data_IF_896445482735
#
_entry.id   IF_896445482735
#
_cell.length_a   1.000
_cell.length_b   1.000
_cell.length_c   1.000
_cell.angle_alpha   90.00
_cell.angle_beta   90.00
_cell.angle_gamma   90.00
#
_symmetry.space_group_name_H-M   'P 1'
#
loop_
_entity.id
_entity.type
_entity.pdbx_description
1 polymer ?
#
# COMPACT_ATOMS: atom_id res chain seq x y z
N UNK A 1 22.36 -6.67 -17.50
CA UNK A 1 21.49 -6.88 -17.42
C UNK A 1 20.35 -6.39 -16.06
N UNK A 2 19.65 -5.58 -15.68
CA UNK A 2 19.27 -4.90 -14.60
C UNK A 2 18.15 -5.55 -14.35
N UNK A 3 17.80 -6.30 -13.06
CA UNK A 3 16.52 -6.75 -12.38
C UNK A 3 15.31 -5.43 -12.47
N UNK A 4 14.09 -6.27 -12.96
CA UNK A 4 13.04 -5.32 -12.78
C UNK A 4 13.17 -4.66 -11.47
N UNK A 5 12.81 -3.00 -11.08
CA UNK A 5 12.51 -3.32 -9.56
C UNK A 5 11.17 -3.71 -9.17
N UNK A 6 11.03 -3.66 -7.89
CA UNK A 6 9.61 -3.99 -7.17
C UNK A 6 8.48 -3.25 -7.09
N UNK A 7 7.59 -3.48 -7.41
CA UNK A 7 6.31 -2.01 -7.63
C UNK A 7 5.23 -1.90 -6.76
N UNK A 8 5.61 -1.14 -5.74
CA UNK A 8 4.75 -0.59 -4.76
C UNK A 8 3.49 0.59 -4.87
N UNK A 9 2.23 0.32 -4.84
CA UNK A 9 1.41 0.70 -4.75
C UNK A 9 1.11 1.44 -3.73
N UNK A 10 0.94 2.67 -3.43
CA UNK A 10 0.92 3.23 -2.31
C UNK A 10 -0.17 4.73 -2.47
N UNK A 11 -1.22 4.09 -1.99
CA UNK A 11 -2.78 4.50 -1.52
C UNK A 11 -2.76 5.92 -0.65
N UNK A 12 -2.80 6.46 -1.15
CA UNK A 12 -3.02 7.94 0.63
C UNK A 12 -3.31 9.00 -0.46
N UNK A 13 -4.32 9.66 -0.03
CA UNK A 13 -5.22 10.95 -0.22
C UNK A 13 -3.93 12.18 0.17
N UNK A 14 -3.28 12.46 1.46
CA UNK A 14 -2.79 13.11 1.54
C UNK A 14 -1.37 13.51 0.75
N UNK A 15 -1.15 14.64 -0.23
CA UNK A 15 -0.56 14.89 -1.11
C UNK A 15 0.92 15.17 -0.51
N UNK A 16 1.14 15.70 0.66
CA UNK A 16 2.59 15.33 1.39
C UNK A 16 2.80 14.45 1.54
N UNK A 17 1.93 14.00 2.31
CA UNK A 17 2.41 12.59 3.14
C UNK A 17 2.72 11.16 1.91
N UNK A 18 1.80 11.48 1.10
CA UNK A 18 2.32 10.61 -0.55
C UNK A 18 3.76 10.52 -1.05
N UNK A 19 4.14 11.95 -1.40
CA UNK A 19 5.26 12.90 -1.82
C UNK A 19 6.55 12.11 -1.08
N UNK A 20 6.04 12.15 0.47
CA UNK A 20 7.10 12.11 1.32
C UNK A 20 7.28 10.22 1.48
N UNK A 21 6.50 9.88 1.79
CA UNK A 21 6.64 7.95 1.46
C UNK A 21 7.12 8.00 0.12
N UNK A 22 6.64 8.52 -1.13
CA UNK A 22 7.03 8.30 -2.55
C UNK A 22 8.58 8.31 -2.84
N UNK A 23 9.19 9.29 -2.09
CA UNK A 23 11.15 9.54 -1.97
C UNK A 23 11.20 8.41 -0.92
N UNK A 24 10.98 8.36 -0.30
CA UNK A 24 11.54 7.20 0.93
C UNK A 24 11.79 5.77 0.35
N UNK A 25 10.71 5.04 -0.48
CA UNK A 25 10.53 4.34 -1.45
C UNK A 25 11.72 4.11 -2.46
N UNK A 26 11.37 5.24 -3.31
CA UNK A 26 12.37 5.09 -4.31
C UNK A 26 13.60 4.98 -4.03
N UNK A 27 13.73 6.04 -3.02
CA UNK A 27 15.57 5.82 -2.54
C UNK A 27 15.74 4.82 -2.26
N UNK A 28 14.84 3.40 -1.96
CA UNK A 28 14.94 2.35 -1.16
C UNK A 28 15.34 1.50 -2.76
N UNK A 29 15.18 1.87 -3.53
CA UNK A 29 15.18 0.74 -4.88
C UNK A 29 13.90 0.50 -5.52
N UNK A 30 12.76 1.02 -4.85
CA UNK A 30 11.17 0.53 -5.56
C UNK A 30 10.88 1.68 -6.67
N UNK A 31 10.19 0.90 -7.43
CA UNK A 31 9.17 1.63 -8.47
C UNK A 31 7.59 2.19 -7.89
N UNK A 32 7.56 2.96 -7.68
CA UNK A 32 6.09 3.31 -6.49
C UNK A 32 4.85 3.98 -7.67
N UNK A 33 4.35 3.53 -7.41
CA UNK A 33 2.56 3.91 -8.39
C UNK A 33 1.83 4.90 -6.89
N UNK A 34 1.46 5.61 -7.18
CA UNK A 34 1.02 6.69 -6.51
C UNK A 34 -0.70 6.73 -6.86
N UNK A 35 -1.15 6.56 -5.86
CA UNK A 35 -2.78 6.82 -6.44
C UNK A 35 -3.63 7.47 -5.02
N UNK A 36 -4.21 8.62 -5.12
CA UNK A 36 -4.79 9.27 -4.01
C UNK A 36 -6.09 9.30 -3.48
N UNK A 37 -6.76 8.12 -4.72
CA UNK A 37 -8.31 7.79 -4.05
C UNK A 37 -8.30 6.04 -4.68
N UNK A 38 -9.47 5.33 -3.98
CA UNK A 38 -9.98 4.10 -4.71
C UNK A 38 -9.64 3.68 -6.01
N UNK A 39 -10.25 4.41 -6.79
CA UNK A 39 -10.54 4.62 -8.23
C UNK A 39 -9.38 3.92 -8.79
N UNK A 40 -8.23 5.40 -8.42
CA UNK A 40 -6.89 5.27 -9.35
C UNK A 40 -6.21 4.45 -8.73
N UNK A 41 -6.45 4.02 -7.84
CA UNK A 41 -5.63 2.76 -7.19
C UNK A 41 -6.13 1.30 -7.62
N UNK A 42 -7.32 1.70 -7.80
CA UNK A 42 -7.96 -0.48 -8.85
C UNK A 42 -7.30 -0.08 -10.60
N UNK A 43 -7.33 0.98 -11.16
CA UNK A 43 -6.63 1.13 -12.01
C UNK A 43 -5.16 0.41 -12.77
N UNK A 44 -4.10 1.24 -11.35
CA UNK A 44 -3.14 0.79 -11.21
C UNK A 44 -2.62 -0.71 -11.04
N UNK A 45 -3.67 -1.78 -10.35
CA UNK A 45 -3.37 -2.59 -9.70
C UNK A 45 -4.10 -3.55 -11.06
N UNK A 46 -4.82 -2.94 -12.08
CA UNK A 46 -4.92 -4.01 -13.03
C UNK A 46 -3.90 -3.67 -14.19
N UNK A 47 -3.40 -2.22 -14.10
CA UNK A 47 -2.75 -2.07 -15.45
C UNK A 47 -1.06 -2.17 -14.99
N UNK A 48 -0.11 -2.19 -13.73
CA UNK A 48 0.94 -2.27 -13.61
C UNK A 48 1.06 -3.85 -12.67
N UNK A 49 -0.11 -4.40 -12.40
CA UNK A 49 0.47 -5.46 -11.42
C UNK A 49 1.50 -5.13 -9.87
N UNK A 50 1.12 -4.52 -8.85
CA UNK A 50 2.06 -4.42 -8.15
C UNK A 50 2.38 -5.23 -6.98
N UNK A 51 3.48 -5.64 -6.48
CA UNK A 51 4.18 -6.65 -5.86
C UNK A 51 3.79 -6.05 -4.13
N UNK A 52 3.21 -5.26 -3.86
CA UNK A 52 3.05 -4.88 -2.63
C UNK A 52 1.62 -3.64 -2.91
N UNK A 53 1.10 -3.58 -1.77
CA UNK A 53 0.10 -2.04 -1.75
C UNK A 53 0.33 -1.88 -0.19
N UNK A 54 0.53 -0.13 -0.10
CA UNK A 54 0.76 0.51 1.09
C UNK A 54 -0.65 1.24 1.40
N UNK A 55 -1.83 1.27 1.80
CA UNK A 55 -2.86 1.60 1.91
C UNK A 55 -3.25 2.48 3.12
N UNK A 56 -3.64 3.42 3.17
CA UNK A 56 -4.82 4.04 4.26
C UNK A 56 -6.05 3.86 4.28
N UNK A 57 -6.56 3.40 5.42
CA UNK A 57 -8.27 3.28 5.37
C UNK A 57 -9.17 4.37 4.95
N UNK A 58 -8.51 5.74 5.62
CA UNK A 58 -9.81 6.87 5.10
C UNK A 58 -9.56 7.24 4.02
N UNK A 59 -10.14 6.98 3.38
CA UNK A 59 -9.69 7.82 1.55
C UNK A 59 -11.50 8.20 1.26
N UNK A 60 -10.57 9.21 0.17
CA UNK A 60 -12.24 10.27 -0.36
C UNK A 60 -12.87 8.70 -0.84
N UNK A 61 -14.29 9.00 -1.07
CA UNK A 61 -15.43 8.43 -2.01
C UNK A 61 -15.41 6.73 -1.83
N UNK A 62 -14.26 5.74 -1.07
CA UNK A 62 -14.14 4.48 -1.17
C UNK A 62 -13.25 4.03 0.08
N UNK A 63 -13.65 3.68 1.24
CA UNK A 63 -12.45 3.23 2.26
C UNK A 63 -11.64 2.73 1.81
N UNK A 64 -10.27 2.60 2.20
CA UNK A 64 -9.19 1.75 1.79
C UNK A 64 -9.41 -0.06 2.88
N UNK A 65 -10.48 -0.43 3.49
CA UNK A 65 -10.77 -1.93 3.65
C UNK A 65 -11.41 -2.12 2.83
N UNK A 66 -12.67 -1.34 1.72
CA UNK A 66 -13.38 -1.76 0.86
C UNK A 66 -12.71 -1.98 -0.22
N UNK A 67 -11.56 -1.55 -0.85
CA UNK A 67 -10.83 -1.62 -1.31
C UNK A 67 -10.08 -2.73 -1.36
N UNK A 68 -9.34 -3.16 0.14
CA UNK A 68 -8.68 -3.92 0.08
C UNK A 68 -9.78 -5.52 -0.48
N UNK A 69 -11.34 -5.09 0.42
CA UNK A 69 -11.88 -6.51 0.45
C UNK A 69 -12.06 -6.91 -1.09
N UNK A 70 -12.55 -5.37 -2.15
CA UNK A 70 -12.63 -5.75 -3.41
C UNK A 70 -11.15 -6.99 -3.69
N UNK A 71 -9.83 -6.34 -3.44
CA UNK A 71 -9.03 -6.91 -3.98
C UNK A 71 -8.75 -8.57 -3.67
N UNK A 72 -9.54 -8.87 -2.14
CA UNK A 72 -9.58 -10.32 -1.79
C UNK A 72 -10.49 -11.08 -2.52
N UNK A 73 -11.75 -10.11 -3.44
CA UNK A 73 -12.60 -11.06 -3.72
C UNK A 73 -12.17 -11.48 -4.89
N UNK A 74 -11.18 -10.93 -5.86
CA UNK A 74 -10.42 -10.94 -6.88
C UNK A 74 -9.66 -11.99 -6.88
N UNK A 75 -9.66 -13.41 -8.08
CA UNK A 75 -8.52 -14.21 -7.73
C UNK A 75 -7.31 -14.01 -8.43
N UNK A 76 -7.21 -12.94 -9.44
CA UNK A 76 -6.23 -12.72 -9.86
C UNK A 76 -5.20 -11.53 -8.85
N UNK A 77 -6.14 -11.01 -7.95
CA UNK A 77 -5.02 -9.94 -7.60
C UNK A 77 -5.11 -9.99 -5.86
N UNK A 78 -5.70 -11.33 -5.47
CA UNK A 78 -5.98 -11.58 -3.79
C UNK A 78 -4.49 -11.60 -3.08
N UNK A 79 -3.65 -12.39 -3.63
CA UNK A 79 -2.53 -12.74 -3.03
C UNK A 79 -1.19 -11.41 -3.16
N UNK A 80 -1.79 -10.39 -3.05
CA UNK A 80 -1.03 -9.49 -3.35
C UNK A 80 -1.16 -8.28 -1.81
N UNK A 81 0.10 -8.60 -1.14
CA UNK A 81 0.38 -8.28 0.39
C UNK A 81 0.30 -7.11 0.34
N UNK A 82 -0.57 -6.49 1.64
CA UNK A 82 -1.19 -5.10 1.96
C UNK A 82 -0.73 -4.71 3.53
N UNK A 83 -0.33 -4.11 3.50
CA UNK A 83 0.26 -3.42 4.60
C UNK A 83 -0.53 -1.48 4.83
N UNK A 84 -1.48 -1.46 6.09
CA UNK A 84 -2.48 -0.89 6.70
C UNK A 84 -1.23 0.09 7.04
N UNK A 85 -1.94 1.79 6.77
CA UNK A 85 -0.67 2.76 7.38
C UNK A 85 -2.17 4.15 7.24
N UNK A 86 -2.25 4.17 8.47
CA UNK A 86 -3.60 4.97 9.12
C UNK A 86 -3.73 5.51 10.30
N UNK A 87 -4.41 6.29 10.69
CA UNK A 87 -4.92 6.93 12.12
C UNK A 87 -6.39 6.70 12.74
N UNK A 88 -7.01 5.31 11.71
CA UNK A 88 -7.65 4.97 12.34
C UNK A 88 -7.96 3.60 13.79
N UNK A 89 -8.90 4.24 14.06
CA UNK A 89 -8.45 3.59 15.61
C UNK A 89 -8.83 1.93 15.30
N UNK A 90 -9.92 1.88 14.58
CA UNK A 90 -9.56 0.68 13.95
C UNK A 90 -9.12 -0.32 13.21
N UNK A 91 -7.70 0.39 13.00
CA UNK A 91 -6.64 -0.45 12.41
C UNK A 91 -6.40 -1.55 12.11
N UNK A 92 -5.74 -2.25 13.34
CA UNK A 92 -6.05 -3.44 13.62
C UNK A 92 -6.99 -4.43 13.41
N UNK A 93 -8.30 -3.92 13.99
CA UNK A 93 -9.58 -4.41 13.44
C UNK A 93 -9.65 -5.04 11.72
N UNK A 94 -9.26 -3.71 10.90
CA UNK A 94 -9.55 -3.82 9.53
C UNK A 94 -8.09 -4.81 8.97
N UNK A 95 -6.99 -5.01 9.41
CA UNK A 95 -5.99 -5.30 9.05
C UNK A 95 -6.38 -6.82 9.45
N UNK A 96 -6.52 -7.18 10.40
CA UNK A 96 -6.46 -8.76 10.89
C UNK A 96 -7.96 -9.06 10.07
N UNK A 97 -9.17 -8.78 9.49
CA UNK A 97 -10.06 -9.17 8.94
C UNK A 97 -10.05 -9.14 7.66
N UNK A 98 -8.92 -8.19 7.06
CA UNK A 98 -8.45 -8.69 5.40
C UNK A 98 -7.25 -9.00 5.31
N UNK A 99 -6.89 -9.41 6.57
CA UNK A 99 -5.58 -10.59 6.24
C UNK A 99 -4.24 -9.37 5.53
N UNK A 100 -4.34 -8.06 5.97
CA UNK A 100 -2.96 -7.63 5.61
C UNK A 100 -2.15 -8.26 6.28
N UNK A 101 -0.73 -7.84 6.05
CA UNK A 101 0.61 -8.55 6.41
C UNK A 101 1.55 -7.66 7.10
N UNK A 102 1.22 -6.13 7.57
CA UNK A 102 1.30 -5.47 8.42
C UNK A 102 0.25 -4.29 9.16
N UNK A 103 -0.08 -3.53 10.20
CA UNK A 103 -0.45 -2.47 9.54
C UNK A 103 0.34 -1.31 10.69
N UNK A 104 0.40 -0.54 10.24
CA UNK A 104 0.85 0.98 10.99
C UNK A 104 0.10 2.17 11.40
N UNK A 105 0.42 2.80 12.12
CA UNK A 105 -0.22 4.16 12.51
C UNK A 105 1.25 5.55 11.63
N UNK A 106 0.19 6.33 11.18
CA UNK A 106 0.87 7.06 10.40
C UNK A 106 2.19 7.79 10.95
N UNK A 107 2.50 7.69 12.40
CA UNK A 107 3.65 8.11 12.87
C UNK A 107 4.50 7.05 12.96
N UNK A 108 4.48 6.11 12.22
CA UNK A 108 5.76 5.20 12.11
C UNK A 108 6.84 5.94 11.66
N UNK A 109 8.12 5.55 11.67
CA UNK A 109 9.21 5.84 11.33
C UNK A 109 9.37 5.48 9.57
N UNK A 110 9.98 6.29 9.00
CA UNK A 110 10.50 5.59 7.69
C UNK A 110 11.34 4.36 7.40
N UNK A 111 11.87 3.96 8.91
CA UNK A 111 12.74 3.29 8.85
C UNK A 111 12.45 1.75 8.86
N UNK A 112 11.54 2.16 9.68
CA UNK A 112 10.40 0.73 10.22
C UNK A 112 9.78 0.66 9.11
N UNK A 113 9.14 1.59 8.64
CA UNK A 113 8.08 1.35 7.29
C UNK A 113 9.03 0.18 6.32
N UNK A 114 9.95 1.01 6.03
CA UNK A 114 10.94 0.50 5.11
C UNK A 114 11.22 -1.32 5.64
N UNK A 115 11.90 -1.75 6.35
CA UNK A 115 12.13 -2.74 6.81
C UNK A 115 10.87 -3.39 6.77
N UNK A 116 9.81 -3.75 6.96
CA UNK A 116 8.39 -4.14 6.36
C UNK A 116 8.07 -4.20 5.17
N UNK A 117 8.61 -3.03 4.36
CA UNK A 117 8.29 -2.93 3.07
C UNK A 117 8.84 -4.24 2.76
N UNK A 118 10.40 -4.31 2.91
CA UNK A 118 11.92 -5.13 2.24
C UNK A 118 11.08 -6.45 2.42
N UNK A 119 10.86 -7.09 3.54
CA UNK A 119 10.22 -8.04 4.29
C UNK A 119 9.01 -8.77 3.09
N UNK A 120 8.31 -8.31 2.83
CA UNK A 120 7.14 -8.46 2.26
C UNK A 120 7.30 -8.33 0.37
N UNK A 121 7.62 -7.19 0.03
CA UNK A 121 8.00 -6.74 -1.25
C UNK A 121 9.05 -7.63 -2.09
N UNK A 122 9.81 -8.07 -1.45
CA UNK A 122 10.97 -9.21 -1.75
C UNK A 122 12.24 -8.54 -2.53
N UNK A 123 12.89 -7.99 -2.35
CA UNK A 123 13.81 -7.00 -2.93
C UNK A 123 14.87 -7.95 -3.20
#
# INVERSE_FOLDING_TARGET
MTADKRRILLLEDSADLRTLLERHLEKAGYEVLTAGDAVEAGKLVVARAPHLIIADIQLPYMDGDEFVAALRADPAVRDIPVIFLSVDAKLEQHARRLGAVAYFDKNVSAERLLEVVEFYAGG
#
